data_IF_893542942751
#
_entry.id   IF_893542942751
#
_cell.length_a   1.000
_cell.length_b   1.000
_cell.length_c   1.000
_cell.angle_alpha   90.00
_cell.angle_beta   90.00
_cell.angle_gamma   90.00
#
_symmetry.space_group_name_H-M   'P 1'
#
loop_
_entity.id
_entity.type
_entity.pdbx_description
1 polymer ?
#
# COMPACT_ATOMS: atom_id res chain seq x y z
N UNK A 1 33.18 -13.19 8.91
CA UNK A 1 32.12 -12.82 9.03
C UNK A 1 31.21 -12.94 8.29
N UNK A 2 29.82 -13.57 8.03
CA UNK A 2 28.89 -13.50 6.98
C UNK A 2 28.68 -12.19 6.31
N UNK A 3 28.74 -11.49 5.24
CA UNK A 3 28.50 -10.44 4.77
C UNK A 3 27.05 -10.24 4.87
N UNK A 4 26.95 -9.21 6.06
CA UNK A 4 25.19 -8.91 6.24
C UNK A 4 24.82 -8.31 4.87
N UNK A 5 23.57 -9.27 4.43
CA UNK A 5 22.85 -8.42 3.22
C UNK A 5 21.46 -8.05 3.47
N UNK A 6 21.22 -6.79 3.06
CA UNK A 6 20.05 -5.95 3.14
C UNK A 6 18.48 -6.78 2.09
N UNK A 7 18.08 -7.52 2.97
CA UNK A 7 16.96 -8.28 2.02
C UNK A 7 15.29 -7.49 1.97
N UNK A 8 15.13 -7.06 1.19
CA UNK A 8 13.51 -6.62 1.04
C UNK A 8 12.56 -7.38 0.80
N UNK A 9 11.28 -7.20 1.25
CA UNK A 9 10.69 -8.16 0.82
C UNK A 9 10.82 -8.53 -0.89
N UNK A 10 10.16 -9.94 -0.90
CA UNK A 10 10.55 -10.89 -2.40
C UNK A 10 9.83 -9.62 -3.92
N UNK A 11 8.74 -9.40 -2.99
CA UNK A 11 7.78 -8.38 -4.51
C UNK A 11 8.53 -7.22 -4.91
N UNK A 12 10.01 -6.45 -4.20
CA UNK A 12 10.60 -5.39 -4.33
C UNK A 12 11.69 -5.65 -4.99
N UNK A 13 11.94 -7.23 -5.36
CA UNK A 13 13.34 -7.42 -6.14
C UNK A 13 13.43 -7.12 -7.63
N UNK A 14 12.13 -7.25 -8.15
CA UNK A 14 12.13 -6.41 -9.27
C UNK A 14 12.79 -5.29 -9.65
N UNK A 15 12.34 -4.29 -8.57
CA UNK A 15 12.79 -2.55 -8.38
C UNK A 15 14.24 -2.19 -8.78
N UNK A 16 14.53 -3.46 -7.66
CA UNK A 16 16.53 -3.01 -7.35
C UNK A 16 17.24 -3.94 -8.55
N UNK A 17 16.72 -4.64 -9.39
CA UNK A 17 17.09 -5.08 -9.91
C UNK A 17 17.26 -4.07 -11.48
N UNK A 18 16.06 -3.46 -11.91
CA UNK A 18 16.10 -2.81 -13.08
C UNK A 18 16.51 -0.63 -12.22
N UNK A 19 16.70 -1.06 -10.99
CA UNK A 19 17.41 0.74 -10.52
C UNK A 19 18.61 1.42 -11.08
N UNK A 20 19.55 0.71 -11.76
CA UNK A 20 20.72 1.11 -12.33
C UNK A 20 20.15 1.88 -13.50
N UNK A 21 18.81 1.51 -14.32
CA UNK A 21 18.47 2.39 -15.16
C UNK A 21 17.75 3.53 -15.36
N UNK A 22 17.89 4.03 -13.95
CA UNK A 22 17.06 5.09 -13.62
C UNK A 22 18.54 5.97 -13.07
N UNK A 23 19.56 5.42 -12.70
CA UNK A 23 20.54 6.46 -11.97
C UNK A 23 21.39 7.34 -12.96
N UNK A 24 21.25 7.79 -14.24
CA UNK A 24 21.35 8.74 -14.88
C UNK A 24 20.60 10.01 -14.56
N UNK A 25 19.39 9.62 -14.40
CA UNK A 25 18.25 10.85 -14.06
C UNK A 25 18.67 11.34 -12.59
N UNK A 26 18.78 10.32 -11.83
CA UNK A 26 18.87 10.32 -10.07
C UNK A 26 20.54 11.72 -10.06
N UNK A 27 21.62 10.92 -10.52
CA UNK A 27 22.55 11.75 -10.61
C UNK A 27 21.65 13.34 -11.20
N UNK A 28 21.58 13.54 -11.88
CA UNK A 28 21.22 14.95 -12.45
C UNK A 28 19.89 15.39 -11.37
N UNK A 29 19.49 14.92 -10.95
CA UNK A 29 18.64 15.36 -9.98
C UNK A 29 19.55 15.85 -8.84
N UNK A 30 20.20 15.33 -7.82
CA UNK A 30 21.53 15.17 -7.31
C UNK A 30 22.01 16.42 -7.53
N UNK A 31 22.50 16.33 -8.45
CA UNK A 31 23.50 17.70 -9.15
C UNK A 31 22.32 19.22 -9.29
N UNK A 32 21.13 19.08 -9.12
CA UNK A 32 20.67 19.89 -9.54
C UNK A 32 20.42 20.86 -8.50
N UNK A 33 20.58 20.00 -7.19
CA UNK A 33 20.83 20.97 -6.34
C UNK A 33 22.23 21.57 -5.50
N UNK A 34 22.88 21.29 -6.30
CA UNK A 34 24.55 21.66 -6.17
C UNK A 34 25.65 20.76 -6.94
N UNK A 35 26.65 21.24 -6.93
CA UNK A 35 27.92 20.47 -7.24
C UNK A 35 28.47 19.54 -6.48
N UNK A 36 28.79 18.49 -6.48
CA UNK A 36 29.32 17.58 -5.34
C UNK A 36 30.08 16.55 -6.12
N UNK A 37 30.67 16.16 -5.26
CA UNK A 37 32.27 14.68 -5.49
C UNK A 37 31.15 13.69 -5.67
N UNK A 38 32.16 12.36 -6.25
CA UNK A 38 31.44 11.26 -6.13
C UNK A 38 31.14 10.66 -5.07
N UNK A 39 31.62 10.85 -3.93
CA UNK A 39 31.00 10.58 -2.42
C UNK A 39 29.63 11.21 -2.12
N UNK A 40 29.75 12.64 -2.42
CA UNK A 40 28.63 13.59 -2.28
C UNK A 40 26.96 12.99 -3.40
N UNK A 41 27.43 12.16 -4.73
CA UNK A 41 26.31 11.31 -5.24
C UNK A 41 26.16 10.34 -4.78
N UNK A 42 26.87 9.34 -3.88
CA UNK A 42 26.83 8.42 -3.37
C UNK A 42 26.26 8.41 -2.29
N UNK A 43 25.97 9.76 -1.43
CA UNK A 43 25.24 10.20 -0.27
C UNK A 43 24.06 10.40 -1.14
N UNK A 44 23.94 10.95 -1.43
CA UNK A 44 22.52 11.23 -2.63
C UNK A 44 21.60 9.72 -2.54
N UNK A 45 22.73 9.25 -3.07
CA UNK A 45 21.69 7.48 -3.18
C UNK A 45 21.07 6.87 -1.68
N UNK A 46 22.35 6.90 -1.29
CA UNK A 46 21.89 6.29 0.46
C UNK A 46 20.76 7.01 1.37
N UNK A 47 20.86 8.68 1.10
CA UNK A 47 19.71 9.01 1.06
C UNK A 47 18.37 8.86 0.90
N UNK A 48 18.14 8.49 -0.66
CA UNK A 48 17.09 7.67 -0.81
C UNK A 48 16.80 6.35 -0.36
N UNK A 49 18.17 5.36 -0.25
CA UNK A 49 17.75 4.64 0.05
C UNK A 49 17.32 4.35 1.67
N UNK A 50 17.55 5.18 2.28
CA UNK A 50 17.60 4.98 3.83
C UNK A 50 15.85 4.75 3.53
N UNK A 51 14.97 5.66 2.88
CA UNK A 51 13.07 5.83 2.98
C UNK A 51 13.11 4.57 2.64
N UNK A 52 14.01 3.57 1.89
CA UNK A 52 13.74 2.02 1.59
C UNK A 52 13.73 1.39 2.82
N UNK A 53 14.48 1.55 4.14
CA UNK A 53 14.77 1.25 5.24
C UNK A 53 16.55 0.40 4.59
N UNK A 54 17.43 1.35 4.35
CA UNK A 54 18.57 0.39 4.30
C UNK A 54 19.65 1.99 4.64
N UNK A 55 20.25 1.29 5.67
CA UNK A 55 20.28 2.56 6.71
C UNK A 55 22.43 2.56 6.58
N UNK A 56 23.10 1.48 5.62
CA UNK A 56 23.96 1.20 5.53
C UNK A 56 25.10 0.69 6.57
N UNK A 57 24.59 -0.18 6.86
CA UNK A 57 25.01 -1.38 7.83
C UNK A 57 25.40 -2.82 7.03
N UNK A 58 24.38 -3.01 5.93
CA UNK A 58 24.91 -3.83 4.98
C UNK A 58 25.69 -3.93 3.81
N UNK A 59 26.42 -4.87 3.49
CA UNK A 59 27.69 -4.98 2.41
C UNK A 59 27.31 -5.69 1.07
N UNK A 60 25.86 -5.91 1.19
CA UNK A 60 25.75 -6.26 0.02
C UNK A 60 23.97 -5.92 0.13
N UNK A 61 23.42 -5.16 -1.04
CA UNK A 61 22.29 -4.99 -1.43
C UNK A 61 21.64 -5.52 -2.46
N UNK A 62 20.62 -6.33 -2.53
CA UNK A 62 20.03 -7.18 -2.96
C UNK A 62 20.34 -7.90 -4.24
N UNK A 63 21.73 -8.84 -3.96
CA UNK A 63 22.79 -9.17 -4.25
C UNK A 63 24.32 -8.09 -5.17
N UNK A 64 23.87 -7.06 -4.83
CA UNK A 64 24.59 -6.33 -5.20
C UNK A 64 25.59 -5.94 -4.25
N UNK A 65 27.04 -6.34 -4.89
CA UNK A 65 28.22 -5.41 -3.35
C UNK A 65 28.23 -4.22 -3.83
N UNK A 66 28.96 -3.35 -2.70
CA UNK A 66 29.64 -2.10 -2.67
C UNK A 66 30.35 -2.00 -4.47
N UNK A 67 30.94 -2.56 -4.57
CA UNK A 67 31.85 -2.66 -5.97
C UNK A 67 31.05 -2.09 -7.52
N UNK A 68 30.31 -3.37 -7.53
CA UNK A 68 29.03 -3.31 -8.52
C UNK A 68 28.24 -2.35 -8.45
N UNK A 69 28.13 -1.50 -6.86
CA UNK A 69 26.65 -0.49 -7.64
C UNK A 69 27.74 0.57 -7.64
N UNK A 70 28.87 1.16 -7.25
CA UNK A 70 30.25 2.19 -7.56
C UNK A 70 30.26 2.04 -9.01
N UNK A 71 30.51 0.96 -9.27
CA UNK A 71 30.95 0.51 -10.81
C UNK A 71 29.39 1.31 -11.49
N UNK A 72 28.47 0.77 -11.40
CA UNK A 72 26.90 1.04 -12.36
C UNK A 72 27.04 2.83 -12.11
N UNK A 73 26.98 3.37 -10.87
CA UNK A 73 27.30 4.69 -10.58
C UNK A 73 28.14 5.33 -11.59
N UNK A 74 29.19 4.95 -11.49
CA UNK A 74 30.17 5.81 -12.40
C UNK A 74 30.11 5.18 -14.12
N UNK A 75 29.71 4.33 -14.60
CA UNK A 75 29.05 4.23 -15.88
C UNK A 75 27.99 4.89 -16.00
N UNK A 76 27.23 5.72 -15.18
CA UNK A 76 26.25 6.44 -15.19
C UNK A 76 26.76 7.95 -15.21
N UNK A 77 27.99 8.08 -14.65
CA UNK A 77 28.61 9.81 -14.63
C UNK A 77 29.23 9.54 -15.98
N UNK A 78 30.05 8.98 -16.45
CA UNK A 78 30.98 8.69 -17.74
C UNK A 78 29.64 9.01 -18.65
N UNK A 79 28.36 7.99 -18.99
CA UNK A 79 27.56 8.40 -20.07
C UNK A 79 26.87 10.05 -20.02
N UNK A 80 26.55 10.65 -18.96
CA UNK A 80 26.61 11.86 -18.96
C UNK A 80 27.14 12.61 -19.07
N UNK A 81 28.75 12.73 -18.94
CA UNK A 81 29.67 13.42 -19.71
C UNK A 81 30.00 12.85 -20.77
N UNK A 82 30.09 11.88 -21.40
CA UNK A 82 29.94 11.97 -22.55
C UNK A 82 28.43 12.46 -23.62
N UNK A 83 27.61 12.52 -23.09
CA UNK A 83 26.77 13.40 -23.77
C UNK A 83 26.24 14.76 -23.40
N UNK A 84 27.72 15.36 -22.65
CA UNK A 84 27.63 16.89 -22.18
C UNK A 84 26.23 17.55 -21.34
N UNK A 85 26.29 16.02 -20.50
CA UNK A 85 25.27 16.60 -19.65
C UNK A 85 25.43 17.17 -18.26
N UNK A 86 26.90 16.28 -17.79
CA UNK A 86 27.73 16.81 -16.41
C UNK A 86 29.33 17.30 -17.19
N UNK A 87 30.09 17.98 -16.22
CA UNK A 87 31.22 18.08 -16.32
C UNK A 87 31.92 18.07 -15.19
N UNK A 88 33.67 17.21 -14.90
CA UNK A 88 34.30 17.53 -13.82
C UNK A 88 35.36 17.76 -13.95
N UNK A 89 35.69 18.91 -12.78
CA UNK A 89 36.46 20.20 -12.86
C UNK A 89 36.67 19.61 -10.94
N UNK A 90 38.24 19.46 -11.11
CA UNK A 90 38.35 19.33 -9.71
C UNK A 90 38.18 18.20 -8.62
N UNK A 91 38.06 16.84 -9.10
CA UNK A 91 36.78 16.02 -8.44
C UNK A 91 35.52 16.16 -8.33
N UNK A 92 35.05 17.61 -8.60
CA UNK A 92 33.83 17.81 -8.76
C UNK A 92 32.92 17.76 -10.07
N UNK A 93 31.65 17.18 -9.84
CA UNK A 93 30.94 17.30 -10.66
C UNK A 93 29.60 18.50 -10.72
N UNK A 94 29.67 18.85 -11.65
CA UNK A 94 28.45 20.00 -12.15
C UNK A 94 27.71 19.67 -13.64
N UNK A 95 26.69 20.81 -13.23
CA UNK A 95 25.65 20.51 -14.73
C UNK A 95 26.75 21.19 -15.36
N UNK A 96 26.22 20.91 -16.85
CA UNK A 96 26.15 21.87 -17.49
C UNK A 96 24.79 22.69 -18.17
N UNK A 97 24.99 23.57 -19.28
CA UNK A 97 23.89 23.95 -19.46
C UNK A 97 22.67 22.45 -20.05
N UNK A 98 22.97 22.30 -20.73
CA UNK A 98 22.05 20.85 -21.49
C UNK A 98 21.28 20.35 -20.27
N UNK A 99 22.72 19.78 -19.37
CA UNK A 99 22.09 19.12 -18.27
C UNK A 99 21.26 19.51 -17.32
N UNK A 100 21.29 21.01 -16.73
CA UNK A 100 20.16 21.24 -15.86
C UNK A 100 19.11 21.89 -16.70
N UNK A 101 19.13 21.62 -17.96
CA UNK A 101 17.66 21.47 -18.92
C UNK A 101 16.83 20.65 -18.84
N UNK A 102 17.46 19.30 -18.73
CA UNK A 102 17.31 18.19 -18.41
C UNK A 102 16.84 17.59 -17.39
N UNK A 103 17.78 18.36 -16.37
CA UNK A 103 17.51 18.14 -14.75
C UNK A 103 15.85 18.45 -14.74
N UNK A 104 16.15 19.71 -14.57
CA UNK A 104 14.70 20.92 -14.84
C UNK A 104 13.25 20.08 -15.47
N UNK A 105 13.33 19.51 -16.86
CA UNK A 105 12.58 18.70 -17.40
C UNK A 105 12.17 17.17 -16.29
N UNK A 106 13.06 16.52 -15.78
CA UNK A 106 12.90 15.64 -14.87
C UNK A 106 12.44 15.77 -13.76
N UNK A 107 12.97 16.94 -13.27
CA UNK A 107 11.86 17.28 -12.21
C UNK A 107 10.05 17.87 -12.09
N UNK A 108 9.94 18.38 -13.32
CA UNK A 108 8.58 18.68 -13.62
C UNK A 108 8.23 17.23 -13.08
N UNK A 109 8.61 16.22 -14.49
CA UNK A 109 7.70 15.03 -14.20
C UNK A 109 7.98 14.10 -13.34
N UNK A 110 8.65 14.17 -12.21
CA UNK A 110 8.51 14.14 -10.86
C UNK A 110 7.74 14.37 -10.30
N UNK A 111 7.42 15.83 -10.41
CA UNK A 111 6.05 16.70 -9.65
C UNK A 111 5.31 16.15 -10.25
N UNK A 112 4.82 16.06 -12.01
CA UNK A 112 3.58 15.99 -12.21
C UNK A 112 3.22 14.11 -11.86
N UNK A 113 4.10 13.37 -11.78
CA UNK A 113 4.11 11.24 -11.46
C UNK A 113 3.41 11.97 -9.88
N UNK A 114 4.18 12.84 -9.02
CA UNK A 114 3.65 12.72 -7.71
C UNK A 114 2.15 13.23 -7.63
N UNK A 115 2.15 14.32 -8.05
CA UNK A 115 0.65 14.67 -8.07
C UNK A 115 -0.48 13.98 -8.84
N UNK A 116 0.15 13.21 -9.96
CA UNK A 116 -0.52 11.73 -10.15
C UNK A 116 -1.24 10.85 -9.10
N UNK A 117 0.06 10.47 -8.94
CA UNK A 117 -0.30 9.30 -7.81
C UNK A 117 -0.86 9.97 -6.44
N UNK A 118 -0.74 11.20 -5.63
CA UNK A 118 -1.59 11.48 -4.85
C UNK A 118 -2.97 11.80 -5.01
N UNK A 119 -3.29 12.14 -6.32
CA UNK A 119 -4.62 12.43 -7.08
C UNK A 119 -5.18 11.11 -6.99
N UNK A 120 -4.66 10.10 -7.53
CA UNK A 120 -5.16 8.67 -7.31
C UNK A 120 -5.58 8.05 -6.39
N UNK A 121 -4.85 8.09 -5.17
CA UNK A 121 -4.76 8.08 -4.01
C UNK A 121 -5.70 9.01 -2.53
N UNK A 122 -6.13 9.77 -3.25
CA UNK A 122 -7.28 11.10 -2.69
C UNK A 122 -8.73 9.84 -2.40
N UNK A 123 -8.73 9.98 -1.24
CA UNK A 123 -10.21 8.94 -1.05
C UNK A 123 -11.64 9.62 -1.80
N UNK A 124 -11.50 10.49 -2.30
CA UNK A 124 -12.70 11.05 -2.68
C UNK A 124 -12.88 10.40 -4.66
N UNK A 125 -10.76 10.55 -4.93
CA UNK A 125 -11.08 9.93 -6.51
C UNK A 125 -11.65 8.33 -6.37
N UNK A 126 -10.55 7.96 -5.18
CA UNK A 126 -11.07 6.36 -5.26
C UNK A 126 -12.58 6.24 -5.54
N UNK A 127 -13.70 6.58 -4.42
CA UNK A 127 -14.65 6.82 -4.86
C UNK A 127 -15.33 6.96 -6.53
N UNK A 128 -14.83 7.71 -7.00
CA UNK A 128 -14.87 8.03 -8.10
C UNK A 128 -14.66 7.28 -9.19
N UNK A 129 -13.72 6.66 -9.16
CA UNK A 129 -12.92 5.15 -10.02
C UNK A 129 -13.95 4.17 -9.31
N UNK A 130 -14.14 3.76 -7.97
CA UNK A 130 -15.52 2.55 -7.56
C UNK A 130 -16.73 3.22 -8.38
N UNK A 131 -17.34 4.48 -8.44
CA UNK A 131 -18.57 4.82 -9.30
C UNK A 131 -18.17 4.08 -10.86
N UNK A 132 -17.43 4.81 -11.47
CA UNK A 132 -17.18 4.50 -12.59
C UNK A 132 -17.00 2.80 -12.78
N UNK A 133 -16.06 2.02 -12.15
CA UNK A 133 -16.09 0.80 -12.14
C UNK A 133 -17.94 0.18 -12.51
N UNK A 134 -18.11 0.38 -10.83
CA UNK A 134 -19.54 0.13 -10.48
C UNK A 134 -20.73 0.23 -12.22
N UNK A 135 -21.01 1.79 -12.34
CA UNK A 135 -21.47 1.61 -13.67
C UNK A 135 -21.30 0.66 -15.12
N UNK A 136 -19.91 0.49 -15.37
CA UNK A 136 -19.12 -0.16 -16.42
C UNK A 136 -19.49 -1.46 -15.97
N UNK A 137 -19.91 -1.74 -14.98
CA UNK A 137 -19.54 -3.70 -14.68
C UNK A 137 -21.77 -4.14 -14.63
N UNK A 138 -22.15 -2.75 -14.15
CA UNK A 138 -23.74 -2.82 -14.16
C UNK A 138 -24.24 -2.96 -15.43
N UNK A 139 -23.56 -2.25 -16.25
CA UNK A 139 -24.14 -2.39 -17.96
C UNK A 139 -24.06 -3.52 -18.71
N UNK A 140 -22.50 -4.26 -18.17
CA UNK A 140 -22.13 -4.81 -18.56
C UNK A 140 -22.41 -6.18 -18.57
N UNK A 141 -23.44 -6.74 -17.07
CA UNK A 141 -24.24 -7.12 -16.24
C UNK A 141 -25.22 -7.77 -16.71
N UNK A 142 -26.13 -6.08 -17.28
CA UNK A 142 -27.45 -6.61 -17.22
C UNK A 142 -27.40 -6.60 -19.11
N UNK A 143 -26.86 -6.41 -19.60
CA UNK A 143 -26.53 -6.47 -21.31
C UNK A 143 -26.49 -8.02 -21.22
N UNK A 144 -25.48 -8.32 -20.77
CA UNK A 144 -24.89 -10.00 -20.38
C UNK A 144 -26.52 -10.74 -20.13
N UNK A 145 -27.18 -10.46 -18.47
CA UNK A 145 -28.55 -11.31 -18.25
C UNK A 145 -29.25 -10.86 -19.35
N UNK A 146 -29.80 -9.89 -20.43
CA UNK A 146 -30.76 -9.94 -20.82
C UNK A 146 -30.58 -10.49 -22.20
N UNK A 147 -29.18 -10.77 -22.45
CA UNK A 147 -29.32 -11.53 -23.78
C UNK A 147 -29.11 -13.19 -23.26
N UNK A 148 -28.73 -13.49 -22.49
CA UNK A 148 -28.59 -14.91 -21.81
C UNK A 148 -29.89 -15.09 -21.18
N UNK A 149 -31.07 -14.03 -21.29
CA UNK A 149 -32.29 -14.46 -20.00
C UNK A 149 -32.21 -14.95 -18.62
N UNK A 150 -30.86 -14.63 -18.15
CA UNK A 150 -30.52 -14.86 -16.61
C UNK A 150 -31.07 -13.94 -16.00
N UNK A 151 -32.05 -14.02 -15.10
CA UNK A 151 -32.77 -13.40 -14.15
C UNK A 151 -31.82 -12.95 -13.06
N UNK A 152 -30.75 -14.09 -12.72
CA UNK A 152 -29.86 -13.70 -11.72
C UNK A 152 -28.63 -12.74 -12.34
N UNK A 153 -28.46 -13.03 -13.13
CA UNK A 153 -27.35 -12.16 -13.41
C UNK A 153 -28.22 -10.32 -13.65
N UNK A 154 -29.59 -10.47 -14.06
CA UNK A 154 -29.77 -8.89 -14.19
C UNK A 154 -29.75 -8.56 -12.89
N UNK A 155 -29.83 -9.69 -11.61
CA UNK A 155 -30.35 -8.62 -9.87
C UNK A 155 -29.03 -8.73 -9.74
N UNK A 156 -27.71 -9.44 -9.74
CA UNK A 156 -26.34 -9.08 -9.81
C UNK A 156 -26.24 -7.50 -10.72
N UNK A 157 -26.58 -7.57 -11.91
CA UNK A 157 -26.13 -6.07 -12.79
C UNK A 157 -26.66 -5.22 -11.78
N UNK A 158 -28.32 -5.48 -11.20
CA UNK A 158 -28.84 -4.19 -10.74
C UNK A 158 -27.93 -3.80 -8.86
N UNK A 159 -27.41 -5.13 -8.36
CA UNK A 159 -26.98 -4.50 -6.99
C UNK A 159 -25.90 -4.24 -7.35
N UNK A 160 -24.91 -4.28 -8.49
CA UNK A 160 -23.75 -3.87 -9.08
C UNK A 160 -23.71 -2.39 -9.07
N UNK A 161 -24.64 -2.09 -9.77
CA UNK A 161 -25.52 -0.64 -10.13
C UNK A 161 -26.07 0.47 -8.74
N UNK A 162 -26.28 -0.32 -7.73
CA UNK A 162 -26.30 0.01 -5.81
C UNK A 162 -24.99 0.22 -5.55
N UNK A 163 -24.40 -0.61 -6.03
CA UNK A 163 -22.83 -0.22 -5.29
C UNK A 163 -22.14 1.19 -5.99
N UNK A 164 -22.59 1.39 -7.27
CA UNK A 164 -22.56 2.49 -7.48
C UNK A 164 -23.19 3.71 -7.00
N UNK A 165 -24.86 3.70 -6.28
CA UNK A 165 -25.02 4.66 -5.59
C UNK A 165 -24.48 4.23 -4.21
N UNK A 166 -23.85 3.74 -3.69
CA UNK A 166 -22.94 3.66 -2.31
C UNK A 166 -21.55 4.46 -2.72
N UNK A 167 -21.24 4.74 -3.70
CA UNK A 167 -20.24 5.10 -4.33
C UNK A 167 -20.16 6.40 -4.36
N UNK A 168 -20.98 6.68 -4.75
CA UNK A 168 -21.94 8.34 -4.59
C UNK A 168 -22.00 8.90 -3.05
N UNK A 169 -22.93 8.29 -2.32
CA UNK A 169 -23.30 8.50 -0.84
C UNK A 169 -21.25 8.67 -0.28
N UNK A 170 -20.70 7.64 -0.48
CA UNK A 170 -18.78 7.84 -0.10
C UNK A 170 -18.30 8.84 -0.43
N UNK A 171 -18.74 9.46 -1.69
CA UNK A 171 -18.32 10.54 -2.16
C UNK A 171 -18.32 11.96 -1.70
N UNK A 172 -19.67 12.03 -1.37
CA UNK A 172 -20.24 13.19 -0.85
C UNK A 172 -20.54 12.77 0.65
N UNK A 173 -20.22 12.06 1.31
CA UNK A 173 -19.97 11.80 2.83
C UNK A 173 -18.53 12.69 3.06
N UNK A 174 -17.22 12.20 2.61
CA UNK A 174 -16.18 13.11 2.21
C UNK A 174 -16.04 13.99 1.64
N UNK A 175 -16.60 14.68 0.95
CA UNK A 175 -17.05 15.76 0.39
C UNK A 175 -17.34 17.17 1.43
N UNK A 176 -18.47 16.29 2.20
CA UNK A 176 -19.51 17.24 3.21
C UNK A 176 -18.70 17.25 4.82
N UNK A 177 -18.01 15.93 5.04
CA UNK A 177 -16.83 15.40 6.60
C UNK A 177 -18.50 15.41 6.91
N UNK A 178 -18.92 14.09 6.43
CA UNK A 178 -20.36 13.58 6.96
C UNK A 178 -20.14 12.09 6.84
N UNK A 179 -18.54 11.05 7.35
CA UNK A 179 -18.11 10.04 6.99
C UNK A 179 -18.82 8.80 7.98
N UNK A 180 -19.11 9.40 9.21
CA UNK A 180 -20.08 8.78 9.69
C UNK A 180 -21.53 8.27 9.52
N UNK A 181 -21.85 9.18 9.48
CA UNK A 181 -23.28 9.61 9.16
C UNK A 181 -23.83 8.00 7.65
N UNK A 182 -22.77 8.47 6.66
CA UNK A 182 -22.62 7.64 5.04
C UNK A 182 -22.53 6.04 6.06
N UNK A 183 -21.38 6.22 6.50
CA UNK A 183 -20.68 4.88 6.82
C UNK A 183 -22.25 3.57 7.77
N UNK A 184 -22.73 4.66 8.24
CA UNK A 184 -24.56 4.14 9.05
C UNK A 184 -25.35 3.48 7.74
N UNK A 185 -25.53 4.49 6.57
CA UNK A 185 -26.74 3.96 5.59
C UNK A 185 -25.49 2.85 4.69
N UNK A 186 -24.62 2.82 4.50
CA UNK A 186 -23.09 2.06 3.64
C UNK A 186 -23.91 -0.09 4.55
N UNK A 187 -23.32 0.53 6.09
CA UNK A 187 -23.64 -0.55 6.70
C UNK A 187 -24.79 -1.40 6.64
N UNK A 188 -26.38 -0.23 7.01
CA UNK A 188 -27.29 -0.88 6.51
C UNK A 188 -27.46 -1.58 5.21
N UNK A 189 -27.34 -1.24 4.40
CA UNK A 189 -27.37 -1.49 2.94
C UNK A 189 -26.56 -3.05 2.74
N UNK A 190 -25.70 -2.99 3.37
CA UNK A 190 -24.76 -4.37 3.21
C UNK A 190 -25.05 -5.28 4.25
N UNK A 191 -26.16 -4.87 5.47
CA UNK A 191 -26.55 -5.98 5.90
C UNK A 191 -27.98 -6.26 5.35
N UNK A 192 -29.04 -5.54 5.05
CA UNK A 192 -29.85 -5.75 4.18
C UNK A 192 -29.25 -6.85 3.06
N UNK A 193 -28.64 -6.47 1.86
CA UNK A 193 -27.68 -7.43 0.95
C UNK A 193 -27.70 -8.60 1.45
N UNK A 194 -27.08 -8.96 2.34
CA UNK A 194 -26.70 -10.15 2.80
C UNK A 194 -27.62 -10.88 3.38
N UNK A 195 -29.04 -10.28 4.18
CA UNK A 195 -30.21 -10.66 4.40
C UNK A 195 -30.78 -11.36 3.40
N UNK A 196 -31.03 -10.74 2.12
CA UNK A 196 -31.52 -11.28 1.12
C UNK A 196 -31.00 -12.47 0.37
N UNK A 197 -29.55 -12.11 0.06
CA UNK A 197 -29.13 -13.37 -0.28
C UNK A 197 -29.03 -14.78 0.65
N UNK A 198 -29.55 -14.45 2.22
CA UNK A 198 -29.80 -15.49 2.75
C UNK A 198 -31.02 -16.17 2.56
N UNK A 199 -32.34 -15.32 2.90
CA UNK A 199 -33.81 -15.47 2.37
C UNK A 199 -33.05 -16.28 0.81
N UNK A 200 -32.86 -15.40 0.07
CA UNK A 200 -32.90 -16.47 -1.19
C UNK A 200 -32.20 -17.55 -1.60
N UNK A 201 -31.59 -18.01 -0.53
CA UNK A 201 -30.52 -19.18 -0.29
C UNK A 201 -31.61 -20.43 0.38
N UNK A 202 -32.28 -19.71 1.64
CA UNK A 202 -33.01 -20.52 2.32
C UNK A 202 -34.19 -21.07 1.40
N UNK A 203 -34.63 -20.10 0.50
CA UNK A 203 -35.86 -20.43 -0.38
C UNK A 203 -35.49 -21.15 -1.05
N UNK A 204 -34.03 -21.55 -2.01
CA UNK A 204 -33.71 -22.31 -2.95
C UNK A 204 -34.14 -23.97 -2.80
N UNK A 205 -33.56 -23.72 -1.02
CA UNK A 205 -33.62 -25.12 -0.47
C UNK A 205 -35.09 -25.89 -0.03
N UNK A 206 -35.81 -24.90 0.00
CA UNK A 206 -37.26 -25.06 0.20
C UNK A 206 -37.71 -25.50 -1.28
N UNK A 207 -37.78 -24.68 -2.20
CA UNK A 207 -38.74 -24.57 -3.62
C UNK A 207 -36.74 -24.65 -4.24
N UNK A 208 -36.81 -26.13 -4.97
CA UNK A 208 -35.64 -26.34 -5.44
C UNK A 208 -35.99 -25.60 -7.50
N UNK A 209 -35.50 -24.67 -7.76
CA UNK A 209 -35.38 -24.62 -9.07
C UNK A 209 -33.77 -24.87 -9.65
N UNK A 210 -34.56 -24.86 -11.05
CA UNK A 210 -33.35 -25.52 -12.33
C UNK A 210 -32.47 -24.19 -12.73
N UNK A 211 -31.15 -24.48 -12.22
CA UNK A 211 -30.18 -23.21 -12.66
C UNK A 211 -29.94 -23.90 -14.08
N UNK A 212 -30.55 -22.80 -14.62
CA UNK A 212 -29.59 -22.44 -16.08
C UNK A 212 -28.39 -21.72 -15.82
N UNK A 213 -27.34 -22.95 -16.67
CA UNK A 213 -25.90 -22.56 -16.51
C UNK A 213 -25.93 -22.28 -17.56
N UNK A 214 -25.57 -20.63 -18.00
CA UNK A 214 -25.15 -20.35 -19.19
C UNK A 214 -23.40 -19.79 -19.15
N UNK A 215 -22.32 -19.79 -20.52
CA UNK A 215 -21.00 -19.91 -19.89
C UNK A 215 -21.12 -17.73 -20.35
N UNK A 216 -22.36 -17.40 -20.64
CA UNK A 216 -22.04 -15.67 -20.24
C UNK A 216 -22.15 -15.57 -19.63
N UNK A 217 -23.66 -16.03 -18.87
CA UNK A 217 -23.73 -15.60 -17.42
C UNK A 217 -22.29 -15.91 -16.44
N UNK A 218 -22.18 -16.86 -16.96
CA UNK A 218 -20.77 -17.47 -15.69
C UNK A 218 -19.24 -16.78 -16.11
N UNK A 219 -19.34 -16.31 -16.94
CA UNK A 219 -17.95 -15.69 -17.61
C UNK A 219 -17.92 -14.12 -17.27
N UNK A 220 -18.75 -13.86 -17.04
CA UNK A 220 -19.45 -11.80 -16.79
C UNK A 220 -19.66 -12.22 -15.05
N UNK A 221 -19.85 -13.32 -14.15
CA UNK A 221 -19.82 -13.19 -12.99
C UNK A 221 -17.97 -13.25 -12.58
N UNK A 222 -17.51 -14.53 -13.31
CA UNK A 222 -16.15 -14.22 -12.85
C UNK A 222 -15.19 -12.68 -13.08
N UNK A 223 -15.88 -12.13 -14.13
CA UNK A 223 -14.63 -11.06 -14.95
C UNK A 223 -14.94 -9.84 -13.58
N UNK A 224 -16.60 -9.74 -13.48
CA UNK A 224 -17.09 -8.83 -12.10
C UNK A 224 -16.03 -9.11 -11.43
N UNK A 225 -15.98 -10.58 -10.53
CA UNK A 225 -15.14 -10.58 -9.41
C UNK A 225 -14.05 -10.36 -9.28
N UNK A 226 -13.41 -10.40 -10.26
CA UNK A 226 -12.12 -9.88 -10.60
C UNK A 226 -11.48 -8.37 -10.32
N UNK A 227 -12.44 -7.99 -10.91
CA UNK A 227 -12.57 -6.19 -11.32
C UNK A 227 -12.97 -5.97 -9.79
N UNK A 228 -13.72 -6.12 -9.00
CA UNK A 228 -14.41 -5.77 -7.42
C UNK A 228 -12.76 -6.35 -7.10
N UNK A 229 -12.39 -7.74 -6.53
CA UNK A 229 -11.62 -8.04 -6.24
C UNK A 229 -10.41 -6.66 -6.60
N UNK A 230 -9.45 -6.13 -7.30
CA UNK A 230 -8.44 -5.62 -7.59
C UNK A 230 -9.14 -4.05 -6.85
N UNK A 231 -10.36 -3.30 -7.54
CA UNK A 231 -11.00 -2.34 -7.00
C UNK A 231 -10.95 -2.81 -5.18
N UNK A 232 -11.23 -3.73 -4.60
CA UNK A 232 -11.34 -4.13 -2.88
C UNK A 232 -10.19 -3.63 -2.48
N UNK A 233 -8.84 -4.41 -3.61
CA UNK A 233 -7.62 -3.60 -2.57
C UNK A 233 -7.08 -2.56 -3.02
N UNK A 234 -7.71 -1.79 -4.04
CA UNK A 234 -6.96 -0.18 -4.27
C UNK A 234 -8.32 0.32 -3.36
N UNK A 235 -9.44 0.21 -3.08
CA UNK A 235 -10.13 0.64 -1.54
C UNK A 235 -9.78 0.91 -0.24
N UNK A 236 -9.17 -0.21 -0.15
CA UNK A 236 -8.92 -0.85 1.07
C UNK A 236 -6.97 0.00 1.57
N UNK A 237 -6.31 -0.26 0.60
CA UNK A 237 -4.95 0.53 0.34
C UNK A 237 -5.20 1.78 0.88
N UNK A 238 -6.50 2.43 -0.03
CA UNK A 238 -6.25 3.70 0.52
C UNK A 238 -7.06 4.13 1.74
N UNK A 239 -8.48 3.31 1.98
CA UNK A 239 -9.25 3.59 3.07
C UNK A 239 -8.22 3.49 4.49
N UNK A 240 -6.76 2.09 5.05
CA UNK A 240 -6.26 2.47 5.59
C UNK A 240 -5.20 3.79 5.87
N UNK A 241 -5.07 4.03 4.79
CA UNK A 241 -3.75 4.81 4.57
C UNK A 241 -4.49 6.22 5.14
N UNK A 242 -5.89 6.66 4.70
CA UNK A 242 -6.54 8.01 5.17
C UNK A 242 -7.32 8.30 5.62
N UNK A 243 -7.05 6.64 6.92
CA UNK A 243 -8.34 6.39 7.50
C UNK A 243 -10.09 7.03 7.74
N UNK A 244 -10.28 6.12 6.54
CA UNK A 244 -11.67 6.78 6.24
C UNK A 244 -12.47 5.56 5.98
N UNK A 245 -13.55 5.12 6.79
CA UNK A 245 -14.17 4.11 7.49
C UNK A 245 -15.65 3.96 6.10
N UNK A 246 -16.15 4.80 5.91
CA UNK A 246 -16.89 5.00 4.71
C UNK A 246 -16.21 3.89 2.87
N UNK A 247 -14.53 3.92 2.74
CA UNK A 247 -14.37 3.87 1.85
C UNK A 247 -13.86 2.52 2.03
N UNK A 248 -13.29 2.09 3.96
CA UNK A 248 -13.23 0.76 3.67
C UNK A 248 -14.30 -0.23 3.54
N UNK A 249 -15.90 0.32 4.06
CA UNK A 249 -16.93 0.26 4.11
C UNK A 249 -17.07 -1.16 2.45
N UNK A 250 -16.58 0.18 1.70
CA UNK A 250 -16.82 0.18 -0.10
C UNK A 250 -15.90 -1.58 -0.29
N UNK A 251 -14.53 -1.38 0.09
CA UNK A 251 -13.64 -2.28 0.07
C UNK A 251 -14.23 -3.51 0.35
N UNK A 252 -14.81 -3.92 2.16
CA UNK A 252 -15.28 -4.98 2.08
C UNK A 252 -16.34 -5.59 1.37
N UNK A 253 -17.43 -4.21 0.69
CA UNK A 253 -17.99 -4.71 -0.41
C UNK A 253 -18.08 -5.48 -1.69
N UNK A 254 -16.44 -4.83 -2.07
CA UNK A 254 -16.09 -4.85 -3.81
C UNK A 254 -15.60 -6.18 -2.88
N UNK A 255 -14.73 -6.46 -1.88
CA UNK A 255 -14.31 -8.14 -1.89
C UNK A 255 -15.40 -9.07 -1.86
N UNK A 256 -16.49 -8.77 -1.19
CA UNK A 256 -17.80 -9.57 -1.19
C UNK A 256 -18.43 -9.98 -2.07
N UNK A 257 -18.33 -8.97 -3.56
CA UNK A 257 -18.54 -9.18 -4.58
C UNK A 257 -17.52 -10.46 -5.09
N UNK A 258 -16.48 -10.47 -5.07
CA UNK A 258 -14.99 -11.29 -5.13
C UNK A 258 -15.45 -12.97 -4.50
N UNK A 259 -15.74 -13.07 -3.54
CA UNK A 259 -16.76 -14.08 -2.51
C UNK A 259 -18.18 -14.90 -3.40
N UNK A 260 -19.08 -13.30 -3.68
CA UNK A 260 -20.14 -14.36 -4.52
C UNK A 260 -19.43 -14.76 -5.40
N UNK A 261 -18.79 -14.14 -6.84
CA UNK A 261 -18.60 -15.11 -7.75
C UNK A 261 -17.54 -16.22 -7.52
N UNK A 262 -17.19 -16.46 -6.28
CA UNK A 262 -16.22 -17.57 -6.32
C UNK A 262 -17.29 -18.82 -6.02
N UNK A 263 -18.42 -18.14 -5.14
CA UNK A 263 -19.51 -18.77 -5.07
C UNK A 263 -20.00 -19.72 -5.82
N UNK A 264 -20.54 -18.49 -6.58
CA UNK A 264 -20.69 -19.15 -8.19
C UNK A 264 -19.89 -20.01 -9.19
N UNK A 265 -18.56 -19.76 -9.00
CA UNK A 265 -18.13 -21.36 -9.54
C UNK A 265 -18.51 -22.46 -8.98
N UNK A 266 -18.17 -22.68 -7.38
CA UNK A 266 -18.55 -23.70 -6.94
C UNK A 266 -19.68 -24.26 -6.89
N UNK A 267 -21.05 -23.39 -7.40
CA UNK A 267 -22.12 -23.81 -7.31
C UNK A 267 -22.42 -24.30 -8.88
N UNK A 268 -21.66 -24.01 -10.27
CA UNK A 268 -21.53 -24.20 -11.52
C UNK A 268 -20.85 -25.58 -11.45
N UNK A 269 -19.47 -25.81 -10.84
CA UNK A 269 -19.22 -27.19 -10.17
C UNK A 269 -20.07 -28.03 -9.79
N UNK A 270 -20.95 -28.30 -8.91
CA UNK A 270 -21.83 -28.50 -8.63
C UNK A 270 -22.75 -28.85 -8.80
N UNK A 271 -23.63 -27.74 -9.81
CA UNK A 271 -24.57 -28.39 -10.73
C UNK A 271 -24.01 -29.55 -11.97
N UNK A 272 -22.85 -29.41 -12.13
CA UNK A 272 -22.05 -30.31 -13.24
C UNK A 272 -21.66 -31.83 -12.36
N UNK A 273 -21.56 -31.62 -11.26
CA UNK A 273 -21.56 -32.56 -10.43
C UNK A 273 -23.11 -33.38 -10.23
N UNK A 274 -24.40 -32.64 -10.30
CA UNK A 274 -25.43 -33.65 -10.02
C UNK A 274 -25.68 -32.77 -8.76
N UNK A 275 -25.30 -32.38 -8.03
CA UNK A 275 -25.36 -32.01 -6.60
C UNK A 275 -25.92 -30.64 -6.63
N UNK A 276 -27.21 -30.54 -6.94
CA UNK A 276 -27.68 -28.50 -7.29
C UNK A 276 -27.90 -28.13 -5.54
N UNK A 277 -28.01 -29.10 -4.43
CA UNK A 277 -28.25 -28.43 -3.41
C UNK A 277 -26.58 -28.04 -2.27
N UNK A 278 -25.84 -28.22 -3.01
CA UNK A 278 -24.36 -27.65 -2.93
C UNK A 278 -24.31 -26.42 -3.11
N UNK A 279 -25.20 -25.81 -3.92
CA UNK A 279 -25.23 -24.47 -4.35
C UNK A 279 -26.19 -23.40 -3.65
N UNK A 280 -27.16 -23.88 -3.41
CA UNK A 280 -27.71 -23.24 -1.60
C UNK A 280 -27.21 -23.22 -0.70
N UNK A 281 -26.36 -24.35 0.09
CA UNK A 281 -26.12 -24.65 0.97
C UNK A 281 -24.22 -23.43 0.46
N UNK A 282 -23.67 -23.55 -0.68
CA UNK A 282 -22.82 -22.25 -0.73
C UNK A 282 -23.17 -21.23 -0.44
N UNK A 283 -24.91 -20.44 -1.13
CA UNK A 283 -25.06 -19.48 -1.37
C UNK A 283 -25.48 -19.30 0.21
N UNK A 284 -25.78 -19.90 1.02
CA UNK A 284 -26.11 -19.69 2.65
C UNK A 284 -24.77 -19.66 3.29
N UNK A 285 -23.83 -20.32 3.12
CA UNK A 285 -22.53 -19.93 3.76
C UNK A 285 -22.04 -17.62 3.54
N UNK A 286 -22.27 -17.97 1.64
CA UNK A 286 -21.66 -16.84 1.75
C UNK A 286 -22.43 -15.27 2.03
N UNK A 287 -24.12 -16.07 2.65
CA UNK A 287 -24.47 -14.75 2.97
C UNK A 287 -24.41 -14.52 4.46
N UNK A 288 -23.97 -15.81 5.00
CA UNK A 288 -23.25 -15.80 6.37
C UNK A 288 -21.55 -15.18 6.33
N UNK A 289 -21.08 -14.96 5.61
CA UNK A 289 -19.86 -13.77 5.50
C UNK A 289 -20.32 -12.89 5.17
N UNK A 290 -20.85 -12.31 4.02
CA UNK A 290 -21.55 -11.18 4.29
C UNK A 290 -22.41 -10.58 5.38
N UNK A 291 -22.96 -10.73 5.50
CA UNK A 291 -23.49 -10.82 6.91
C UNK A 291 -22.63 -9.98 8.00
N UNK A 292 -21.85 -11.22 8.28
CA UNK A 292 -20.42 -11.00 9.49
C UNK A 292 -19.85 -10.18 8.78
N UNK A 293 -19.53 -9.98 8.11
CA UNK A 293 -18.30 -8.56 7.49
C UNK A 293 -19.45 -7.41 8.07
N UNK A 294 -20.74 -7.28 7.72
CA UNK A 294 -21.61 -6.58 8.19
C UNK A 294 -21.46 -5.79 9.48
N UNK A 295 -21.87 -6.94 10.30
CA UNK A 295 -22.11 -6.50 11.63
C UNK A 295 -20.08 -6.18 12.16
N UNK A 296 -19.42 -6.85 11.41
CA UNK A 296 -17.76 -6.37 11.94
C UNK A 296 -18.20 -5.07 11.49
N UNK A 297 -18.56 -4.24 10.53
CA UNK A 297 -18.30 -2.62 10.21
C UNK A 297 -19.50 -2.11 10.94
N UNK A 298 -20.76 -2.53 11.72
CA UNK A 298 -21.78 -1.60 12.66
C UNK A 298 -20.61 -1.54 13.74
N UNK A 299 -20.26 -2.80 14.23
CA UNK A 299 -19.45 -2.24 15.55
C UNK A 299 -18.67 -1.30 15.25
N UNK A 300 -17.71 -1.43 14.25
CA UNK A 300 -16.71 -0.03 13.83
C UNK A 300 -17.37 1.26 13.97
N UNK A 301 -18.22 1.02 13.09
CA UNK A 301 -19.32 2.14 12.98
C UNK A 301 -19.78 2.98 14.16
N UNK A 302 -20.46 2.00 15.27
CA UNK A 302 -21.02 2.32 16.22
C UNK A 302 -20.03 2.92 17.39
N UNK A 303 -18.16 2.43 17.30
CA UNK A 303 -17.13 3.30 17.90
C UNK A 303 -16.75 4.30 17.58
N UNK A 304 -16.70 4.86 16.22
CA UNK A 304 -16.32 5.51 15.22
C UNK A 304 -17.67 6.88 16.14
N UNK A 305 -18.76 6.52 15.90
CA UNK A 305 -19.99 7.60 16.39
C UNK A 305 -19.91 7.86 17.26
N UNK A 306 -19.34 6.69 19.07
CA UNK A 306 -18.83 6.99 20.34
C UNK A 306 -17.46 8.66 20.18
N UNK A 307 -16.82 8.22 19.53
CA UNK A 307 -15.72 9.18 19.09
C UNK A 307 -14.20 8.50 19.88
N UNK A 308 -14.43 7.14 19.28
CA UNK A 308 -13.61 5.86 19.68
C UNK A 308 -12.73 6.30 18.58
N UNK A 309 -10.86 6.02 18.82
CA UNK A 309 -10.22 5.72 17.52
C UNK A 309 -10.13 4.45 17.07
N UNK A 310 -10.46 3.99 15.89
CA UNK A 310 -10.68 2.58 15.18
C UNK A 310 -9.11 2.25 14.82
N UNK A 311 -8.80 0.79 15.02
CA UNK A 311 -7.90 0.59 14.59
C UNK A 311 -7.60 0.27 13.11
N UNK A 312 -7.17 1.25 12.59
CA UNK A 312 -6.83 0.84 10.39
C UNK A 312 -6.11 -0.32 10.50
N UNK A 313 -5.05 -0.78 11.39
CA UNK A 313 -3.44 -1.50 10.90
C UNK A 313 -4.26 -2.85 10.49
N UNK A 314 -5.49 -3.50 11.15
CA UNK A 314 -6.21 -4.79 11.35
C UNK A 314 -6.86 -5.12 9.49
N UNK A 315 -6.73 -3.93 8.82
CA UNK A 315 -7.25 -3.91 7.64
C UNK A 315 -6.10 -3.29 6.73
N UNK A 316 -4.63 -3.40 7.03
CA UNK A 316 -3.99 -2.88 5.92
C UNK A 316 -3.57 -4.44 5.11
N UNK A 317 -2.75 -4.32 3.66
CA UNK A 317 -3.05 -5.17 3.06
C UNK A 317 -1.58 -6.26 3.10
N UNK A 318 -1.64 -7.66 3.24
CA UNK A 318 -0.33 -8.54 3.92
C UNK A 318 1.06 -7.86 3.47
N UNK A 319 1.25 -7.35 1.85
CA UNK A 319 2.08 -6.80 1.79
C UNK A 319 2.61 -5.55 1.96
N UNK A 320 2.00 -4.83 2.41
CA UNK A 320 1.98 -3.38 3.12
C UNK A 320 2.42 -3.64 4.45
N UNK A 321 1.42 -4.83 4.95
CA UNK A 321 2.13 -5.07 6.65
C UNK A 321 3.74 -5.29 6.64
N UNK A 322 4.24 -6.21 5.81
CA UNK A 322 5.12 -6.76 5.78
C UNK A 322 6.56 -6.22 5.46
N UNK A 323 6.14 -4.66 4.57
CA UNK A 323 6.95 -3.86 4.43
C UNK A 323 7.12 -2.96 5.29
N UNK A 324 5.98 -2.41 6.14
CA UNK A 324 6.27 -1.87 7.20
C UNK A 324 6.63 -2.59 8.23
N UNK A 325 6.88 -3.63 8.70
CA UNK A 325 7.62 -4.44 9.65
C UNK A 325 9.31 -4.90 9.38
N UNK A 326 9.17 -4.72 7.81
CA UNK A 326 10.72 -4.67 7.78
C UNK A 326 11.10 -3.53 7.96
N UNK A 327 10.43 -2.18 7.27
CA UNK A 327 11.36 -0.92 7.77
C UNK A 327 11.06 -0.52 8.99
N UNK A 328 10.48 -0.73 10.08
CA UNK A 328 10.96 -1.31 11.58
C UNK A 328 11.79 -1.86 12.04
N UNK A 329 12.17 -2.99 11.54
CA UNK A 329 13.06 -3.66 11.98
C UNK A 329 14.57 -3.35 11.44
N UNK A 330 14.60 -2.38 10.24
CA UNK A 330 15.76 -1.98 9.77
C UNK A 330 15.83 -0.85 10.53
N UNK A 331 15.04 -0.10 10.81
CA UNK A 331 15.12 1.36 11.86
C UNK A 331 15.07 1.19 13.61
N UNK A 332 15.07 0.43 13.64
CA UNK A 332 15.53 -0.64 15.24
C UNK A 332 16.47 -0.97 14.99
N UNK A 333 17.44 -1.60 14.18
CA UNK A 333 18.86 -1.94 14.52
C UNK A 333 19.55 -1.08 13.98
N UNK A 334 19.45 0.17 12.80
CA UNK A 334 20.13 1.61 13.00
C UNK A 334 20.07 2.00 14.07
N UNK A 335 19.08 2.38 14.87
CA UNK A 335 19.10 3.03 15.98
C UNK A 335 19.59 2.48 17.21
N UNK A 336 19.51 1.09 16.94
CA UNK A 336 20.15 0.35 18.24
C UNK A 336 21.85 0.74 18.12
N UNK A 337 22.26 0.33 16.55
CA UNK A 337 23.50 0.58 16.50
C UNK A 337 23.96 2.20 16.71
N UNK A 338 23.45 3.31 16.48
CA UNK A 338 23.73 4.82 16.95
C UNK A 338 23.91 4.90 18.40
N UNK A 339 22.97 4.10 19.33
CA UNK A 339 23.39 3.96 20.44
C UNK A 339 24.31 3.59 20.94
N UNK A 340 24.42 2.19 20.39
CA UNK A 340 25.93 1.39 20.53
C UNK A 340 27.33 2.23 20.35
N UNK A 341 27.37 2.80 19.24
CA UNK A 341 28.48 4.03 18.99
C UNK A 341 28.74 5.08 20.11
N UNK A 342 27.84 5.47 20.40
CA UNK A 342 28.16 6.47 20.84
C UNK A 342 27.83 6.21 22.66
N UNK A 343 28.04 5.11 23.14
CA UNK A 343 27.82 4.81 24.37
C UNK A 343 26.74 4.76 25.33
N UNK A 344 26.35 6.57 25.39
CA UNK A 344 24.91 6.90 25.97
C UNK A 344 25.05 7.98 25.43
N UNK A 345 23.32 8.04 24.56
CA UNK A 345 22.69 9.10 24.27
C UNK A 345 21.68 9.59 24.80
N UNK A 346 21.31 10.79 24.45
CA UNK A 346 20.19 11.78 25.33
C UNK A 346 19.06 11.62 23.86
N UNK A 347 18.07 11.14 24.42
CA UNK A 347 16.60 10.93 23.52
C UNK A 347 16.76 12.02 22.51
N UNK A 348 16.79 13.32 22.81
CA UNK A 348 16.93 13.94 21.97
C UNK A 348 17.39 14.72 20.71
N UNK A 349 18.81 13.89 21.54
CA UNK A 349 20.17 14.07 20.06
C UNK A 349 19.84 12.76 19.09
N UNK A 350 18.92 11.91 19.54
CA UNK A 350 18.89 10.31 18.83
C UNK A 350 17.86 10.83 17.91
N UNK A 351 16.83 11.59 18.12
CA UNK A 351 15.64 12.50 17.34
C UNK A 351 16.05 13.35 16.13
N UNK A 352 16.91 14.47 16.97
CA UNK A 352 17.96 15.29 15.78
C UNK A 352 18.40 14.47 14.96
N UNK A 353 19.64 13.51 14.64
CA UNK A 353 19.98 12.71 14.17
C UNK A 353 19.22 11.51 13.11
N UNK A 354 18.07 11.47 13.88
CA UNK A 354 17.18 10.44 12.99
C UNK A 354 16.25 11.48 11.73
N UNK A 355 16.06 12.70 12.47
CA UNK A 355 15.52 13.88 11.77
C UNK A 355 16.16 14.25 10.44
N UNK A 356 17.40 14.42 10.50
CA UNK A 356 18.30 14.84 9.63
C UNK A 356 18.37 13.54 8.41
N UNK A 357 18.16 12.23 9.25
CA UNK A 357 19.14 10.85 8.53
C UNK A 357 17.81 10.37 7.28
N UNK A 358 16.19 10.95 7.79
CA UNK A 358 14.99 10.76 7.29
C UNK A 358 14.12 12.20 6.70
N UNK A 359 15.38 12.92 6.82
CA UNK A 359 14.50 14.33 6.07
C UNK A 359 14.41 14.00 4.53
N UNK A 360 12.68 13.87 3.77
CA UNK A 360 12.56 13.74 2.66
C UNK A 360 13.25 15.23 1.82
N UNK A 361 13.16 16.72 2.22
CA UNK A 361 13.95 17.42 1.80
C UNK A 361 14.92 17.54 1.47
N UNK A 362 16.00 16.42 1.95
CA UNK A 362 17.36 16.01 1.32
C UNK A 362 17.27 15.01 0.45
N UNK A 363 16.06 14.80 -0.12
CA UNK A 363 16.37 13.42 -1.53
C UNK A 363 15.17 14.21 -2.39
N UNK A 364 16.58 14.53 -3.32
CA UNK A 364 15.86 15.36 -4.64
C UNK A 364 14.35 14.74 -5.37
N UNK A 365 14.31 13.37 -5.34
CA UNK A 365 13.38 12.24 -6.03
C UNK A 365 12.39 12.41 -5.17
N UNK A 366 12.40 12.11 -3.82
CA UNK A 366 11.31 11.91 -3.12
C UNK A 366 10.22 13.34 -2.70
N UNK A 367 11.43 13.93 -2.89
CA UNK A 367 10.86 15.68 -2.70
C UNK A 367 10.27 15.83 -3.52
N UNK A 368 10.84 16.18 -4.99
CA UNK A 368 9.77 16.34 -6.28
C UNK A 368 8.42 15.58 -6.47
N UNK A 369 8.51 14.53 -6.04
CA UNK A 369 7.50 13.50 -6.21
C UNK A 369 6.52 13.78 -5.00
N UNK A 370 6.80 14.90 -4.23
CA UNK A 370 6.16 14.74 -2.59
C UNK A 370 5.84 13.42 -1.75
N UNK A 371 6.61 13.09 -1.96
CA UNK A 371 6.20 11.80 -1.44
C UNK A 371 7.05 11.77 0.12
N UNK A 372 6.40 11.03 1.12
CA UNK A 372 7.34 11.49 2.44
C UNK A 372 6.56 13.17 3.41
N UNK A 373 6.02 13.65 2.32
CA UNK A 373 5.39 14.85 2.67
C UNK A 373 4.15 14.77 4.25
N UNK A 374 3.24 13.20 4.03
CA UNK A 374 3.73 13.08 5.29
C UNK A 374 4.36 12.04 6.43
N UNK A 375 5.07 12.61 6.37
CA UNK A 375 6.09 12.09 7.78
C UNK A 375 6.13 12.95 9.06
N UNK A 376 4.81 13.55 8.79
CA UNK A 376 4.59 13.57 10.06
C UNK A 376 3.95 12.72 11.30
N UNK A 377 5.34 12.08 11.93
CA UNK A 377 5.15 11.06 12.61
C UNK A 377 6.91 10.63 12.83
N UNK A 378 7.58 11.17 11.92
CA UNK A 378 9.01 10.31 12.42
C UNK A 378 9.52 9.85 14.07
N UNK A 379 9.41 11.38 14.41
CA UNK A 379 9.47 11.29 16.16
C UNK A 379 8.22 10.52 16.95
N UNK A 380 7.42 10.18 16.41
CA UNK A 380 6.49 9.03 16.68
C UNK A 380 6.94 7.52 16.44
N UNK A 381 7.66 7.88 15.36
CA UNK A 381 7.51 5.94 14.86
C UNK A 381 9.03 6.11 15.40
N UNK A 382 10.05 6.98 15.79
CA UNK A 382 11.36 6.46 16.09
C UNK A 382 11.49 6.37 17.86
N UNK A 383 10.00 6.72 18.58
CA UNK A 383 9.76 7.19 20.01
C UNK A 383 8.87 5.27 20.13
N UNK A 384 8.30 4.82 19.30
CA UNK A 384 7.68 3.51 19.51
C UNK A 384 8.32 2.47 18.81
N UNK A 385 9.68 2.55 17.99
CA UNK A 385 10.77 1.60 17.99
C UNK A 385 11.48 1.78 19.16
N UNK A 386 12.15 2.74 19.50
CA UNK A 386 12.89 2.84 20.71
C UNK A 386 11.97 2.45 22.17
N UNK A 387 10.70 2.51 22.65
CA UNK A 387 10.02 1.93 23.74
C UNK A 387 9.75 0.18 23.27
N UNK A 388 10.40 -0.05 22.01
CA UNK A 388 10.41 -1.53 21.45
C UNK A 388 11.37 -2.24 22.34
N UNK A 389 12.28 -1.27 21.51
CA UNK A 389 14.06 -2.08 21.71
C UNK A 389 14.17 -2.04 23.98
N UNK A 390 13.39 -0.80 24.57
CA UNK A 390 13.41 -0.67 26.10
C UNK A 390 13.03 -2.18 26.48
N UNK A 391 11.63 -1.93 25.81
CA UNK A 391 11.05 -3.40 26.23
C UNK A 391 11.82 -4.90 26.37
N UNK A 392 12.05 -4.78 25.04
CA UNK A 392 13.17 -6.31 24.44
C UNK A 392 14.59 -6.11 25.39
N UNK A 393 14.96 -5.25 26.09
CA UNK A 393 15.82 -4.96 27.13
C UNK A 393 17.32 -4.92 26.45
N UNK A 394 16.83 -4.11 24.96
CA UNK A 394 18.23 -4.35 24.20
C UNK A 394 18.52 -3.00 24.74
N UNK A 395 18.22 -1.75 25.01
CA UNK A 395 18.28 -0.55 25.61
C UNK A 395 17.93 -0.11 26.74
N UNK A 396 18.63 0.43 27.56
CA UNK A 396 17.90 0.64 28.97
C UNK A 396 18.18 2.56 29.19
N UNK A 397 16.83 3.07 29.59
CA UNK A 397 16.61 4.21 29.30
C UNK A 397 16.35 4.66 30.75
N UNK A 398 17.67 5.73 31.27
CA UNK A 398 17.96 6.51 32.43
C UNK A 398 17.07 7.94 32.43
N UNK A 399 15.99 8.03 32.54
CA UNK A 399 15.26 9.28 32.47
C UNK A 399 14.98 9.73 31.03
N UNK A 400 16.33 10.39 30.14
CA UNK A 400 15.72 10.66 28.77
C UNK A 400 17.79 10.01 27.89
N UNK A 401 18.59 9.55 29.07
CA UNK A 401 19.22 8.96 28.50
C UNK A 401 18.96 7.79 27.81
N UNK A 402 20.30 6.96 26.95
CA UNK A 402 19.57 5.71 26.32
C UNK A 402 21.24 5.17 26.91
N UNK A 403 21.12 3.87 27.05
CA UNK A 403 21.89 3.04 27.09
C UNK A 403 22.03 1.78 26.51
N UNK A 404 23.08 1.37 25.77
CA UNK A 404 23.28 -0.24 25.10
C UNK A 404 22.92 -1.10 26.02
N UNK A 405 22.78 -2.24 25.86
CA UNK A 405 23.00 -3.59 26.78
C UNK A 405 23.71 -4.43 26.53
N UNK A 406 24.12 -5.24 27.01
CA UNK A 406 25.17 -6.40 26.52
C UNK A 406 23.83 -7.35 25.27
N UNK A 407 22.71 -7.42 25.94
CA UNK A 407 21.90 -8.24 24.81
C UNK A 407 22.05 -7.22 23.53
N UNK A 408 21.45 -6.19 23.74
CA UNK A 408 21.76 -5.38 22.15
C UNK A 408 23.25 -5.10 21.51
N UNK A 409 24.26 -5.27 21.96
CA UNK A 409 25.33 -5.53 21.66
C UNK A 409 25.43 -7.09 20.68
N UNK A 410 24.68 -7.95 21.52
CA UNK A 410 25.16 -9.18 21.07
C UNK A 410 23.87 -9.74 19.85
N UNK A 411 22.58 -8.67 19.77
CA UNK A 411 21.95 -8.33 18.59
C UNK A 411 22.45 -7.57 17.65
N UNK A 412 23.24 -6.64 17.84
CA UNK A 412 23.93 -6.05 16.78
C UNK A 412 25.18 -7.26 15.92
N UNK A 413 25.57 -7.67 16.49
CA UNK A 413 26.74 -8.76 16.10
C UNK A 413 25.96 -9.76 15.70
N UNK A 414 25.05 -9.96 15.27
CA UNK A 414 24.44 -11.25 14.87
C UNK A 414 24.39 -12.27 15.25
N UNK A 415 25.01 -12.79 17.04
CA UNK A 415 25.34 -13.73 17.37
C UNK A 415 23.46 -14.61 17.74
N UNK A 416 22.34 -13.74 17.44
CA UNK A 416 21.40 -15.25 17.64
C UNK A 416 20.53 -15.70 16.44
#
# INVERSE_FOLDING_TARGET
MTKREWRPPEWMSPFFKLAPWGFPRLILLILADGDRTFSGILEGFAGFMRHLGHYGREEIVVGYDAEAYFDAVRESLEELERTDRITLQDGTYSLTKKGRKIAERDRRQYQEFGAFVDGLLHPQTVSLVGLAVHIVLAVFKLIAGTLSSSIGLISDGMDTAMDGFSSILVFIGLRLKKEQYINVILVLLMLGVGAGAGYEAIHRILVPEALGVDLLTFSAAIVSGLVCLILGWYQQYVAARSKQLPLLSQAVDSRNHAIVAAGVTVGLVAALLRFPLLDSLVGLAIAGLILKSGIELAIETVRALRGEEIDFSRYELAFVEEYNRFQEQQLADWLLSVVAEEGSIHLSKLLARSREMLAVENVPVLREMGWGKTLTGIEKRVGSVMENLVAQSLVVSHGKKLEITEKGISTLEGNI
#
